data_IF_678599376766
#
_entry.id   IF_678599376766
#
_cell.length_a   1.000
_cell.length_b   1.000
_cell.length_c   1.000
_cell.angle_alpha   90.00
_cell.angle_beta   90.00
_cell.angle_gamma   90.00
#
_symmetry.space_group_name_H-M   'P 1'
#
loop_
_entity.id
_entity.type
_entity.pdbx_description
1 polymer ?
#
# COMPACT_ATOMS: atom_id res chain seq x y z
N UNK A 1 -5.08 -8.98 26.64
CA UNK A 1 -4.13 -8.38 25.65
C UNK A 1 -4.93 -7.25 24.73
N UNK A 2 -5.08 -6.27 25.40
CA UNK A 2 -5.82 -4.92 24.04
C UNK A 2 -5.37 -4.39 22.46
N UNK A 3 -6.79 -4.82 21.98
CA UNK A 3 -6.21 -4.86 20.56
C UNK A 3 -5.37 -3.06 20.21
N UNK A 4 -5.07 -2.33 21.15
CA UNK A 4 -4.51 -0.75 21.34
C UNK A 4 -2.91 -1.00 20.99
N UNK A 5 -2.45 -2.45 21.99
CA UNK A 5 -1.06 -2.24 22.26
C UNK A 5 -0.08 -3.06 20.66
N UNK A 6 -1.15 -3.92 19.50
CA UNK A 6 -1.07 -4.27 18.31
C UNK A 6 -0.79 -2.85 17.36
N UNK A 7 -1.50 -1.45 17.35
CA UNK A 7 -1.08 -0.57 16.52
C UNK A 7 0.45 -0.20 16.23
N UNK A 8 1.44 -0.65 17.35
CA UNK A 8 2.86 -0.41 17.60
C UNK A 8 3.69 -1.65 16.42
N UNK A 9 3.13 -2.30 16.09
CA UNK A 9 3.72 -3.43 15.59
C UNK A 9 4.69 -3.16 14.38
N UNK A 10 4.82 -1.40 13.89
CA UNK A 10 5.91 -0.91 13.07
C UNK A 10 6.25 0.21 13.87
N UNK A 11 6.01 0.31 14.88
CA UNK A 11 6.51 2.08 15.76
C UNK A 11 7.96 1.46 15.79
N UNK A 12 8.54 2.34 15.07
CA UNK A 12 10.04 2.76 15.52
C UNK A 12 11.56 1.86 15.14
N UNK A 13 10.87 0.34 15.91
CA UNK A 13 11.61 -0.69 16.34
C UNK A 13 12.21 -1.78 14.97
N UNK A 14 10.97 -1.94 14.06
CA UNK A 14 11.25 -2.90 13.25
C UNK A 14 11.52 -2.16 11.47
N UNK A 15 11.32 -1.04 11.50
CA UNK A 15 11.20 0.15 10.11
C UNK A 15 12.63 0.05 9.99
N UNK A 16 13.89 0.24 10.70
CA UNK A 16 15.22 0.33 10.24
C UNK A 16 15.82 -1.34 9.74
N UNK A 17 15.24 -1.96 10.17
CA UNK A 17 15.30 -3.71 9.66
C UNK A 17 14.64 -3.62 8.23
N UNK A 18 13.10 -3.60 8.03
CA UNK A 18 12.53 -3.85 6.83
C UNK A 18 13.45 -2.46 5.88
N UNK A 19 14.05 -1.46 6.22
CA UNK A 19 14.67 -0.24 5.44
C UNK A 19 15.95 -0.83 4.45
N UNK A 20 16.76 -1.60 5.87
CA UNK A 20 17.77 -2.21 5.76
C UNK A 20 17.74 -3.53 4.07
N UNK A 21 16.76 -4.19 4.79
CA UNK A 21 16.20 -5.17 3.50
C UNK A 21 15.93 -4.32 1.87
N UNK A 22 14.90 -3.99 2.43
CA UNK A 22 14.48 -2.93 1.19
C UNK A 22 15.27 -2.17 0.16
N UNK A 23 16.33 -1.73 1.23
CA UNK A 23 17.98 -0.95 0.51
C UNK A 23 19.04 -2.64 0.11
N UNK A 24 18.98 -3.45 0.33
CA UNK A 24 19.42 -4.66 -0.09
C UNK A 24 19.31 -5.49 -1.26
N UNK A 25 17.62 -5.16 -1.67
CA UNK A 25 16.55 -5.69 -2.27
C UNK A 25 16.29 -7.19 -2.12
N UNK A 26 16.44 -7.25 -1.01
CA UNK A 26 16.27 -8.43 0.30
C UNK A 26 14.47 -8.64 0.17
N UNK A 27 13.88 -9.37 -0.96
CA UNK A 27 12.21 -9.15 -1.31
C UNK A 27 11.60 -10.08 0.26
N UNK A 28 12.31 -11.14 -0.04
CA UNK A 28 11.60 -12.81 -0.08
C UNK A 28 12.03 -12.46 1.81
N UNK A 29 12.85 -11.73 2.30
CA UNK A 29 13.20 -11.13 3.61
C UNK A 29 12.34 -10.07 4.48
N UNK A 30 11.49 -8.97 2.99
CA UNK A 30 10.99 -8.20 3.40
C UNK A 30 9.39 -9.15 3.57
N UNK A 31 9.10 -9.57 3.29
CA UNK A 31 7.94 -10.67 3.30
C UNK A 31 8.07 -11.81 4.23
N UNK A 32 9.05 -11.72 4.61
CA UNK A 32 8.50 -12.70 5.56
C UNK A 32 8.32 -12.07 7.07
N UNK A 33 9.16 -10.94 7.14
CA UNK A 33 8.89 -9.85 8.34
C UNK A 33 7.44 -9.56 8.26
N UNK A 34 6.62 -9.33 7.10
CA UNK A 34 5.79 -8.77 7.30
C UNK A 34 4.76 -9.84 7.59
N UNK A 35 4.57 -11.51 7.00
CA UNK A 35 4.58 -12.74 7.52
C UNK A 35 4.58 -12.83 8.79
N UNK A 36 5.48 -12.63 9.40
CA UNK A 36 5.63 -12.27 10.96
C UNK A 36 4.73 -11.67 11.45
N UNK A 37 4.51 -10.22 11.52
CA UNK A 37 3.97 -9.04 12.51
C UNK A 37 2.03 -9.62 11.88
N UNK A 38 1.66 -9.87 11.33
CA UNK A 38 0.35 -10.32 11.32
C UNK A 38 -0.21 -9.26 11.25
N UNK A 39 0.28 -7.91 10.64
CA UNK A 39 -0.27 -7.18 10.42
C UNK A 39 -0.42 -6.58 9.27
N UNK A 40 -1.46 -6.63 8.43
CA UNK A 40 -1.89 -5.74 6.92
C UNK A 40 -1.63 -4.67 7.00
N UNK A 41 -1.60 -4.19 8.20
CA UNK A 41 -1.86 -2.54 8.40
C UNK A 41 -0.91 -1.60 8.27
N UNK A 42 0.53 -2.53 7.32
CA UNK A 42 2.16 -1.58 7.52
C UNK A 42 2.29 -2.15 5.90
N UNK A 43 1.54 -2.81 5.08
CA UNK A 43 1.81 -3.07 3.83
C UNK A 43 1.95 -1.95 2.72
N UNK A 44 1.26 -1.21 3.18
CA UNK A 44 1.15 0.39 2.34
C UNK A 44 2.50 1.22 2.54
N UNK A 45 3.11 1.40 3.69
CA UNK A 45 4.31 1.38 4.39
C UNK A 45 5.25 1.48 3.07
N UNK A 46 5.46 0.12 3.07
CA UNK A 46 6.18 -0.53 2.10
C UNK A 46 6.38 -0.44 0.60
N UNK A 47 4.84 -0.61 0.56
CA UNK A 47 4.70 0.47 -1.32
C UNK A 47 4.91 1.61 -1.21
N UNK A 48 4.87 2.24 -0.61
CA UNK A 48 5.23 3.93 -0.61
C UNK A 48 6.53 3.66 -0.93
N UNK A 49 7.11 2.98 -0.06
CA UNK A 49 8.93 3.28 -0.36
C UNK A 49 9.19 2.63 -1.56
N UNK A 50 8.76 1.57 -1.61
CA UNK A 50 9.12 1.24 -3.52
C UNK A 50 9.08 1.66 -4.23
N UNK A 51 7.23 2.35 -4.64
CA UNK A 51 7.03 3.24 -4.99
C UNK A 51 7.72 4.91 -5.29
N UNK A 52 8.39 5.26 -4.04
CA UNK A 52 9.50 6.27 -3.58
C UNK A 52 10.71 5.92 -4.79
N UNK A 53 11.38 4.54 -4.70
CA UNK A 53 12.74 4.12 -4.40
C UNK A 53 12.32 3.58 -6.17
N UNK A 54 11.28 3.97 -7.06
CA UNK A 54 11.00 3.26 -8.29
C UNK A 54 11.01 2.21 -8.98
N UNK A 55 11.17 1.19 -7.83
CA UNK A 55 11.45 -0.21 -7.51
C UNK A 55 9.70 -0.86 -7.87
N UNK A 56 8.99 -0.11 -9.42
CA UNK A 56 8.20 -0.67 -9.71
C UNK A 56 7.43 -2.09 -9.49
N UNK A 57 8.21 -3.20 -10.22
CA UNK A 57 7.82 -4.56 -10.36
C UNK A 57 7.74 -5.26 -8.71
N UNK A 58 8.80 -4.25 -7.96
CA UNK A 58 8.66 -4.94 -6.26
C UNK A 58 7.36 -4.86 -5.36
N UNK A 59 6.71 -2.99 -6.20
CA UNK A 59 5.30 -2.38 -5.70
C UNK A 59 4.14 -3.61 -6.31
N UNK A 60 4.61 -4.30 -7.78
CA UNK A 60 3.83 -5.01 -7.75
C UNK A 60 3.61 -6.23 -7.33
N UNK A 61 4.55 -6.77 -7.13
CA UNK A 61 5.03 -7.86 -6.40
C UNK A 61 4.30 -8.10 -4.82
N UNK A 62 4.54 -7.02 -3.89
CA UNK A 62 3.60 -6.99 -2.51
C UNK A 62 2.53 -6.60 -2.63
N UNK A 63 1.89 -5.96 -3.67
CA UNK A 63 0.41 -5.69 -3.86
C UNK A 63 -0.18 -6.88 -4.57
N UNK A 64 0.35 -8.07 -5.14
CA UNK A 64 0.01 -9.36 -5.17
C UNK A 64 0.17 -9.65 -4.39
N UNK A 65 1.12 -10.05 -3.49
CA UNK A 65 0.88 -10.92 -1.73
C UNK A 65 -0.12 -10.36 -0.85
N UNK A 66 -0.58 -9.09 -1.02
CA UNK A 66 -1.59 -7.87 -0.51
C UNK A 66 -3.17 -8.95 -0.90
N UNK A 67 -3.47 -8.98 -2.55
CA UNK A 67 -4.58 -9.12 -2.97
C UNK A 67 -4.82 -10.72 -2.41
N UNK A 68 -3.05 -11.52 -1.93
CA UNK A 68 -4.04 -13.04 -1.45
C UNK A 68 -4.10 -13.42 -0.17
N UNK A 69 -4.31 -11.91 0.65
CA UNK A 69 -4.53 -12.02 2.23
C UNK A 69 -5.78 -11.44 2.57
N UNK A 70 -6.60 -10.38 1.13
CA UNK A 70 -7.89 -9.60 1.69
C UNK A 70 -8.67 -10.21 1.35
N UNK A 71 -10.04 -10.57 1.73
CA UNK A 71 -11.08 -11.76 1.68
C UNK A 71 -11.73 -10.84 -0.05
N UNK A 72 -11.60 -9.61 -0.18
CA UNK A 72 -11.95 -8.83 -1.36
C UNK A 72 -11.28 -7.91 -1.65
N UNK A 73 -10.34 -7.75 -2.52
CA UNK A 73 -9.82 -6.96 -3.86
C UNK A 73 -10.06 -5.89 -3.65
N UNK A 74 -11.50 -6.00 -4.01
CA UNK A 74 -12.37 -4.83 -5.09
C UNK A 74 -12.84 -4.01 -3.78
N UNK A 75 -13.11 -4.35 -2.79
CA UNK A 75 -13.60 -3.82 -1.71
C UNK A 75 -12.56 -3.19 -0.53
N UNK A 76 -10.81 -3.22 -0.85
CA UNK A 76 -10.35 -2.49 0.02
C UNK A 76 -9.95 -1.35 -0.68
N UNK A 77 -10.34 -0.37 -0.09
CA UNK A 77 -9.88 0.97 -1.15
C UNK A 77 -8.01 1.61 -1.18
N UNK A 78 -7.17 0.82 -0.28
CA UNK A 78 -6.23 1.00 -0.21
C UNK A 78 -5.46 0.13 -1.30
N UNK A 79 -5.36 -1.07 -1.17
CA UNK A 79 -5.31 -1.95 -2.07
C UNK A 79 -5.63 -1.26 -3.89
N UNK A 80 -6.91 -1.01 -3.99
CA UNK A 80 -7.33 -0.11 -5.47
C UNK A 80 -6.07 1.27 -4.93
N UNK A 81 -6.18 1.45 -4.60
CA UNK A 81 -5.08 2.78 -4.29
C UNK A 81 -4.07 2.72 -4.62
N UNK A 82 -3.11 1.89 -4.38
CA UNK A 82 -1.93 1.32 -4.49
C UNK A 82 -1.35 0.77 -6.14
N UNK A 83 -2.42 0.33 -6.66
CA UNK A 83 -2.81 -0.24 -7.64
C UNK A 83 -3.26 0.38 -9.01
N UNK A 84 -3.48 2.21 -8.47
CA UNK A 84 -3.92 2.80 -9.44
C UNK A 84 -2.27 3.73 -9.17
N UNK A 85 -1.45 3.47 -8.00
CA UNK A 85 0.03 4.59 -7.96
C UNK A 85 0.77 3.82 -9.27
N UNK A 86 0.79 2.63 -8.82
CA UNK A 86 1.71 1.42 -10.03
C UNK A 86 0.94 1.58 -11.20
N UNK A 87 -0.13 1.75 -11.58
CA UNK A 87 -0.88 2.89 -13.23
C UNK A 87 -0.05 3.61 -13.78
N UNK A 88 -0.11 4.44 -12.71
CA UNK A 88 0.48 6.08 -13.03
C UNK A 88 2.25 5.61 -12.80
N UNK A 89 2.96 4.93 -12.65
CA UNK A 89 4.47 4.67 -12.69
C UNK A 89 4.44 3.72 -14.49
N UNK A 90 3.30 3.26 -14.29
CA UNK A 90 3.60 2.61 -15.89
C UNK A 90 3.06 3.67 -17.54
N UNK A 91 2.46 4.85 -16.91
CA UNK A 91 1.94 5.62 -17.61
C UNK A 91 0.73 5.48 -18.22
N UNK A 92 -0.23 4.63 -17.31
CA UNK A 92 -1.63 4.21 -17.59
C UNK A 92 -2.58 5.05 -16.80
N UNK A 93 -2.36 6.28 -17.53
CA UNK A 93 -3.40 7.41 -16.69
C UNK A 93 -4.74 7.15 -16.67
N UNK A 94 -5.26 7.06 -17.78
CA UNK A 94 -6.56 6.80 -18.20
C UNK A 94 -7.00 5.44 -17.21
N UNK A 95 -6.40 4.33 -16.77
CA UNK A 95 -6.88 3.31 -16.21
C UNK A 95 -6.29 3.61 -14.58
N UNK A 96 -5.50 4.48 -14.40
CA UNK A 96 -5.47 5.07 -12.65
C UNK A 96 -6.09 5.90 -12.51
N UNK A 97 -7.28 6.68 -13.32
CA UNK A 97 -7.87 7.99 -13.12
C UNK A 97 -8.94 6.88 -12.58
N UNK A 98 -9.50 5.96 -13.36
CA UNK A 98 -10.90 5.51 -12.98
C UNK A 98 -10.61 4.57 -11.91
N UNK A 99 -9.61 3.78 -11.20
CA UNK A 99 -9.35 3.08 -10.36
C UNK A 99 -9.26 4.27 -9.24
N UNK A 100 -8.43 5.70 -9.13
CA UNK A 100 -8.24 6.46 -8.12
C UNK A 100 -10.00 6.92 -7.65
N UNK A 101 -10.62 7.36 -8.30
CA UNK A 101 -11.90 7.52 -8.27
C UNK A 101 -12.75 6.26 -7.73
N UNK A 102 -12.50 5.00 -7.92
CA UNK A 102 -13.52 3.75 -7.10
C UNK A 102 -12.48 3.89 -6.12
N UNK A 103 -11.51 3.94 -5.54
CA UNK A 103 -10.88 3.88 -4.25
C UNK A 103 -11.15 4.99 -3.42
N UNK A 104 -11.99 6.05 -4.08
CA UNK A 104 -12.49 7.53 -2.99
C UNK A 104 -13.58 6.92 -2.78
N UNK A 105 -14.57 6.11 -3.58
CA UNK A 105 -16.14 5.94 -3.33
C UNK A 105 -16.12 4.88 -2.32
N UNK A 106 -14.88 3.49 -2.08
CA UNK A 106 -15.03 2.84 -0.90
C UNK A 106 -14.52 3.28 0.35
N UNK A 107 -13.84 4.45 -0.07
CA UNK A 107 -12.81 5.21 1.42
C UNK A 107 -14.18 5.42 2.13
N UNK A 108 -14.89 6.51 1.27
CA UNK A 108 -16.29 6.96 1.88
C UNK A 108 -17.14 6.08 2.88
N UNK A 109 -17.15 4.87 2.15
CA UNK A 109 -17.95 3.93 2.87
C UNK A 109 -17.19 3.16 3.98
N UNK A 110 -15.75 3.49 3.98
CA UNK A 110 -14.93 2.91 5.13
C UNK A 110 -15.29 3.54 6.38
N UNK A 111 -15.27 5.05 5.51
CA UNK A 111 -15.27 6.45 6.25
C UNK A 111 -13.75 7.03 6.81
N UNK A 112 -13.10 6.60 6.03
CA UNK A 112 -11.61 6.83 5.77
C UNK A 112 -11.17 7.97 5.11
N UNK A 113 -11.36 9.20 5.61
CA UNK A 113 -11.42 10.72 5.28
C UNK A 113 -9.88 11.23 4.97
N UNK A 114 -9.26 10.41 5.93
CA UNK A 114 -7.37 10.22 5.09
C UNK A 114 -7.25 10.08 4.06
N UNK A 115 -7.16 8.80 3.72
CA UNK A 115 -7.01 8.27 2.68
C UNK A 115 -7.72 8.82 1.13
N UNK A 116 -9.41 9.35 1.64
CA UNK A 116 -10.01 9.67 0.48
C UNK A 116 -9.35 11.39 0.45
N UNK A 117 -8.98 12.02 1.43
CA UNK A 117 -7.89 13.47 0.70
C UNK A 117 -6.93 13.22 0.28
N UNK A 118 -5.82 12.04 0.55
CA UNK A 118 -4.89 11.73 0.33
C UNK A 118 -5.17 11.47 -1.44
N UNK A 119 -5.82 10.39 -1.95
CA UNK A 119 -6.24 10.35 -3.26
C UNK A 119 -6.69 11.16 -3.78
N UNK A 120 -7.71 12.22 -3.75
CA UNK A 120 -7.95 13.98 -4.16
C UNK A 120 -6.78 14.29 -4.92
N UNK A 121 -5.37 14.69 -3.97
CA UNK A 121 -3.80 14.94 -4.13
C UNK A 121 -3.96 14.44 -5.70
N UNK A 122 -3.72 12.93 -6.15
CA UNK A 122 -3.03 12.44 -7.17
C UNK A 122 -4.11 12.95 -8.30
N UNK A 123 -5.67 12.83 -8.01
CA UNK A 123 -6.37 13.02 -9.21
C UNK A 123 -6.63 14.40 -9.62
N UNK A 124 -5.60 15.66 -8.56
CA UNK A 124 -5.79 16.65 -9.38
C UNK A 124 -4.28 16.89 -10.22
N UNK A 125 -3.36 16.31 -9.82
CA UNK A 125 -2.09 16.11 -10.49
C UNK A 125 -2.38 15.49 -11.93
N UNK A 126 -3.50 14.62 -12.22
CA UNK A 126 -4.08 14.43 -13.53
C UNK A 126 -4.56 14.60 -14.43
N UNK A 127 -5.40 15.89 -14.07
CA UNK A 127 -6.25 16.50 -14.63
C UNK A 127 -5.43 17.80 -15.31
#
# INVERSE_FOLDING_TARGET
>A
MSKINRRKALCKHDWPKIQKLLENDLFQEVIDEIDNIDTLTDLWYILDAYLGLGKIKKAEELLNFWKYRISNPMSDSYWIFYEALIKMKKNQLGKAKIDLKKAIEIAIKEKDEKLRKRIQLFLKDLN
#
